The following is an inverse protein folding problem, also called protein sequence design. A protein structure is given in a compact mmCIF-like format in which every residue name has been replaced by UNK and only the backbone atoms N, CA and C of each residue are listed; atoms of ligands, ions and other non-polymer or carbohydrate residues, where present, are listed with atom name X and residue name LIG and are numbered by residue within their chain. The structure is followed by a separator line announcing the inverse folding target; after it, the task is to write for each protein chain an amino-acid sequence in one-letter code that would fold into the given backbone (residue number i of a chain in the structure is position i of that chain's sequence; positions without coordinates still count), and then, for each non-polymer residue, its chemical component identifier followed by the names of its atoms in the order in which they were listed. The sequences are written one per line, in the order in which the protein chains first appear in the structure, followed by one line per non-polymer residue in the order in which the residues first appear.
data_IF_083838959741
#
_entry.id   IF_083838959741
#
_cell.length_a   1.000
_cell.length_b   1.000
_cell.length_c   1.000
_cell.angle_alpha   90.00
_cell.angle_beta   90.00
_cell.angle_gamma   90.00
#
_symmetry.space_group_name_H-M   'P 1'
#
loop_
_entity.id
_entity.type
_entity.pdbx_description
1 polymer ?
#
# COMPACT_ATOMS: atom_id res chain seq x y z
N UNK A 1 -49.96 13.51 30.56
CA UNK A 1 -50.49 13.81 28.99
C UNK A 1 -48.67 14.79 28.61
N UNK A 2 -47.99 13.69 27.99
CA UNK A 2 -46.76 14.70 27.29
C UNK A 2 -46.57 15.83 26.84
N UNK A 3 -45.89 17.03 27.28
CA UNK A 3 -46.23 18.00 26.07
C UNK A 3 -44.66 17.86 25.29
N UNK A 4 -43.69 17.89 25.77
CA UNK A 4 -42.36 17.86 25.17
C UNK A 4 -41.19 16.42 25.76
N UNK A 5 -40.31 16.68 24.89
CA UNK A 5 -39.38 15.40 25.30
C UNK A 5 -38.13 16.05 24.65
N UNK A 6 -36.78 15.15 25.33
CA UNK A 6 -35.40 15.73 25.00
C UNK A 6 -34.83 13.80 25.48
N UNK A 7 -33.71 13.78 24.24
CA UNK A 7 -33.06 12.58 24.16
C UNK A 7 -31.75 13.31 24.23
N UNK A 8 -31.11 12.24 25.28
CA UNK A 8 -29.61 12.68 25.18
C UNK A 8 -29.22 10.81 24.88
N UNK A 9 -27.82 10.90 24.72
CA UNK A 9 -27.04 9.82 24.50
C UNK A 9 -25.77 9.92 24.98
N UNK A 10 -25.33 9.19 25.85
CA UNK A 10 -23.78 9.22 26.59
C UNK A 10 -23.28 7.97 25.67
N UNK A 11 -21.74 8.16 25.67
CA UNK A 11 -21.06 7.28 26.06
C UNK A 11 -21.40 6.13 27.21
N UNK A 12 -21.47 4.78 27.36
CA UNK A 12 -21.46 3.68 27.87
C UNK A 12 -20.67 3.88 29.27
N UNK A 13 -21.35 4.12 30.61
CA UNK A 13 -20.72 4.04 31.84
C UNK A 13 -20.01 5.62 32.04
N UNK A 14 -19.86 6.60 31.21
CA UNK A 14 -19.54 7.62 31.31
C UNK A 14 -20.51 8.87 31.50
N UNK A 15 -20.08 10.05 31.22
CA UNK A 15 -21.23 11.27 31.01
C UNK A 15 -21.18 12.16 30.16
N UNK A 16 -20.28 12.00 29.24
CA UNK A 16 -19.84 12.51 27.98
C UNK A 16 -21.23 11.83 26.86
N UNK A 17 -21.63 13.14 26.63
CA UNK A 17 -22.61 13.04 25.68
C UNK A 17 -22.01 13.14 24.31
N UNK A 18 -22.13 12.03 23.95
CA UNK A 18 -22.48 11.65 22.04
C UNK A 18 -23.06 12.67 21.26
N UNK A 19 -24.99 12.99 21.75
CA UNK A 19 -25.61 13.66 20.94
C UNK A 19 -26.26 13.92 21.91
N UNK A 20 -27.20 15.27 22.04
CA UNK A 20 -28.55 16.03 22.82
C UNK A 20 -28.99 16.41 21.48
N UNK A 21 -30.08 15.71 21.71
CA UNK A 21 -31.07 16.94 21.02
C UNK A 21 -32.07 17.65 21.54
N UNK A 22 -32.40 19.19 21.59
CA UNK A 22 -33.07 20.00 22.45
C UNK A 22 -34.51 19.73 22.77
N UNK A 23 -35.34 20.10 23.47
CA UNK A 23 -36.36 20.12 23.61
C UNK A 23 -37.08 19.70 22.67
N UNK A 24 -38.11 19.09 22.33
CA UNK A 24 -39.15 18.36 21.00
C UNK A 24 -41.00 18.74 21.59
N UNK A 25 -41.42 19.99 20.79
CA UNK A 25 -42.61 19.98 21.75
C UNK A 25 -43.54 18.65 20.63
N UNK A 26 -43.85 17.85 21.67
CA UNK A 26 -44.63 16.27 20.93
C UNK A 26 -45.62 15.95 21.52
N UNK A 27 -46.98 15.36 21.95
CA UNK A 27 -47.90 14.86 22.86
C UNK A 27 -47.87 13.36 22.94
N UNK A 28 -47.16 12.83 21.95
CA UNK A 28 -46.71 11.48 21.92
C UNK A 28 -45.68 11.09 20.87
N UNK A 29 -44.70 10.07 21.02
CA UNK A 29 -43.84 9.83 19.88
C UNK A 29 -43.37 8.14 20.34
N UNK A 30 -44.03 7.74 19.33
CA UNK A 30 -43.24 6.08 20.06
C UNK A 30 -41.51 5.54 19.64
N UNK A 31 -41.21 6.48 18.28
CA UNK A 31 -40.03 6.72 18.32
C UNK A 31 -39.47 7.31 17.20
N UNK A 32 -37.83 8.06 17.29
CA UNK A 32 -36.96 8.74 17.05
C UNK A 32 -36.08 8.22 16.41
N UNK A 33 -35.46 8.97 15.17
CA UNK A 33 -34.54 9.43 14.59
C UNK A 33 -32.76 9.76 14.66
N UNK A 34 -32.03 9.12 15.09
CA UNK A 34 -31.04 10.03 14.96
C UNK A 34 -30.18 10.15 13.86
N UNK A 35 -29.79 11.59 13.55
CA UNK A 35 -29.31 11.54 12.03
C UNK A 35 -27.62 11.20 12.56
N UNK A 36 -27.35 10.44 11.20
CA UNK A 36 -25.98 10.03 10.82
C UNK A 36 -24.90 10.49 11.16
N UNK A 37 -24.01 10.41 11.18
CA UNK A 37 -22.37 10.70 11.66
C UNK A 37 -22.31 11.02 13.33
N UNK A 38 -23.38 10.76 14.27
CA UNK A 38 -23.15 10.73 15.67
C UNK A 38 -22.75 9.61 16.37
N UNK A 39 -23.18 8.33 16.14
CA UNK A 39 -23.16 7.40 16.58
C UNK A 39 -21.55 6.75 15.98
N UNK A 40 -20.91 6.04 16.48
CA UNK A 40 -19.49 5.37 16.12
C UNK A 40 -19.81 3.71 16.05
N UNK A 41 -19.54 2.70 14.85
CA UNK A 41 -19.45 1.49 14.65
C UNK A 41 -18.74 0.69 16.13
N UNK A 42 -19.58 -0.37 16.44
CA UNK A 42 -19.43 -1.12 17.72
C UNK A 42 -19.02 -0.40 19.11
N UNK A 43 -19.56 1.19 19.10
CA UNK A 43 -19.32 1.34 19.95
C UNK A 43 -20.42 1.72 21.05
N UNK A 44 -20.24 1.56 22.07
CA UNK A 44 -21.36 1.07 23.47
C UNK A 44 -21.76 2.80 23.85
N UNK A 45 -23.28 2.85 23.92
CA UNK A 45 -24.17 3.79 24.40
C UNK A 45 -24.96 3.64 25.49
N UNK A 46 -25.25 5.05 26.32
CA UNK A 46 -26.73 5.24 26.98
C UNK A 46 -27.42 6.08 26.66
N UNK A 47 -29.32 5.30 26.48
CA UNK A 47 -29.78 6.58 26.32
C UNK A 47 -30.58 6.94 27.62
N UNK A 48 -30.49 8.28 27.54
CA UNK A 48 -31.83 8.86 28.23
C UNK A 48 -33.18 9.58 27.69
N UNK A 49 -34.26 9.36 28.15
CA UNK A 49 -35.50 10.46 27.82
C UNK A 49 -35.86 11.47 29.11
N UNK A 50 -36.06 12.62 28.44
CA UNK A 50 -36.72 13.69 29.79
C UNK A 50 -37.94 13.51 28.82
N UNK A 51 -38.81 13.85 29.49
CA UNK A 51 -40.37 13.74 29.31
C UNK A 51 -40.61 15.35 30.56
N UNK A 52 -41.50 16.22 29.89
CA UNK A 52 -42.27 17.49 30.05
C UNK A 52 -43.83 17.33 30.32
N UNK A 53 -44.23 17.24 31.07
CA UNK A 53 -45.87 17.21 31.03
C UNK A 53 -46.26 18.82 30.80
N UNK A 54 -47.69 18.97 30.62
CA UNK A 54 -48.77 20.37 30.99
C UNK A 54 -48.31 21.14 31.99
N UNK A 55 -47.73 20.53 32.83
CA UNK A 55 -48.09 21.13 34.40
C UNK A 55 -46.23 21.53 34.56
N UNK A 56 -45.36 22.30 33.77
CA UNK A 56 -44.11 22.03 33.70
C UNK A 56 -43.69 21.24 34.39
N UNK A 57 -43.87 19.93 34.78
CA UNK A 57 -43.29 18.80 35.95
C UNK A 57 -41.83 17.74 34.83
N UNK A 58 -41.01 17.45 35.08
CA UNK A 58 -39.94 16.75 34.33
C UNK A 58 -39.74 15.28 35.21
N UNK A 59 -39.92 14.37 34.37
CA UNK A 59 -39.25 13.30 34.58
C UNK A 59 -38.02 12.64 33.80
N UNK A 60 -37.44 12.02 34.48
CA UNK A 60 -35.93 10.97 33.51
C UNK A 60 -35.82 9.85 33.22
N UNK A 61 -36.01 9.53 32.45
CA UNK A 61 -35.41 7.98 31.98
C UNK A 61 -34.40 7.05 33.09
N UNK A 62 -34.18 6.04 33.40
CA UNK A 62 -33.24 5.28 33.49
C UNK A 62 -32.31 5.42 32.54
N UNK A 63 -31.09 5.26 32.28
CA UNK A 63 -29.89 4.92 31.45
C UNK A 63 -30.31 3.37 30.59
N UNK A 64 -30.57 3.55 29.62
CA UNK A 64 -30.68 2.51 28.64
C UNK A 64 -28.80 1.98 28.06
N UNK A 65 -28.84 0.73 27.84
CA UNK A 65 -27.72 0.36 27.57
C UNK A 65 -28.07 -0.51 25.94
N UNK A 66 -27.16 0.71 24.73
CA UNK A 66 -27.21 -0.17 23.79
C UNK A 66 -26.20 0.41 22.62
N UNK A 67 -26.03 -0.45 21.89
CA UNK A 67 -24.49 -0.88 20.98
C UNK A 67 -25.26 -0.71 19.49
N UNK A 68 -23.94 -0.15 18.65
CA UNK A 68 -24.42 -0.01 17.38
C UNK A 68 -23.40 -0.67 16.09
N UNK A 69 -23.98 -1.29 15.60
CA UNK A 69 -23.06 -2.18 14.33
C UNK A 69 -23.50 -1.81 13.34
N UNK A 70 -22.40 -0.99 12.30
CA UNK A 70 -22.95 -1.10 10.87
C UNK A 70 -22.90 -2.18 10.11
N UNK A 71 -23.44 -2.74 9.39
CA UNK A 71 -23.11 -3.53 8.11
C UNK A 71 -22.10 -3.49 7.67
N UNK A 72 -20.79 -3.87 7.33
CA UNK A 72 -19.65 -3.64 6.24
C UNK A 72 -20.38 -3.92 5.04
N UNK A 73 -19.64 -3.41 3.98
CA UNK A 73 -19.59 -3.23 2.54
C UNK A 73 -19.65 -5.08 2.26
N UNK A 74 -20.27 -5.36 1.70
CA UNK A 74 -20.09 -6.92 0.72
C UNK A 74 -18.66 -6.49 0.22
N UNK A 75 -18.45 -8.00 0.36
CA UNK A 75 -16.64 -8.24 -0.32
C UNK A 75 -16.61 -8.05 -1.84
N UNK A 76 -15.44 -7.71 -2.22
CA UNK A 76 -15.47 -7.10 -3.65
C UNK A 76 -15.63 -8.79 -4.47
N UNK A 77 -16.37 -8.56 -5.64
CA UNK A 77 -16.31 -9.71 -6.37
C UNK A 77 -15.31 -9.85 -7.49
N UNK A 78 -14.97 -10.89 -8.17
CA UNK A 78 -13.58 -11.00 -9.55
C UNK A 78 -12.54 -11.11 -8.91
N UNK A 79 -12.51 -11.37 -7.46
CA UNK A 79 -10.96 -11.07 -7.29
C UNK A 79 -9.72 -11.72 -7.74
N UNK A 80 -8.88 -11.58 -8.28
CA UNK A 80 -7.77 -12.55 -8.79
C UNK A 80 -6.30 -12.01 -9.03
N UNK A 81 -4.91 -12.47 -8.63
CA UNK A 81 -4.17 -11.73 -8.76
C UNK A 81 -3.00 -13.09 -9.87
N UNK A 82 -2.53 -12.68 -10.63
CA UNK A 82 -2.04 -13.14 -11.89
C UNK A 82 -0.56 -12.59 -12.04
N UNK A 83 0.29 -13.52 -12.58
CA UNK A 83 1.74 -12.96 -13.07
C UNK A 83 1.68 -12.52 -14.30
N UNK A 84 2.18 -11.43 -14.64
CA UNK A 84 1.97 -10.00 -15.48
C UNK A 84 3.15 -9.63 -16.02
N UNK A 85 3.50 -9.41 -17.32
CA UNK A 85 4.72 -9.04 -17.91
C UNK A 85 4.40 -7.43 -18.03
N UNK A 86 5.21 -6.69 -17.17
CA UNK A 86 4.45 -5.33 -17.26
C UNK A 86 6.09 -4.50 -18.15
N UNK A 87 5.20 -3.68 -18.95
CA UNK A 87 6.09 -3.23 -19.83
C UNK A 87 6.34 -3.65 -20.96
N UNK A 88 7.75 -3.33 -21.31
CA UNK A 88 8.79 -4.55 -22.34
C UNK A 88 9.44 -5.76 -21.93
N UNK A 89 8.83 -6.04 -20.47
CA UNK A 89 9.28 -7.07 -20.35
C UNK A 89 9.26 -8.58 -20.90
N UNK A 90 10.11 -9.68 -21.44
CA UNK A 90 9.79 -10.89 -22.03
C UNK A 90 9.26 -11.69 -21.31
N UNK A 91 8.71 -11.33 -20.08
CA UNK A 91 8.66 -12.69 -18.98
C UNK A 91 7.72 -12.28 -18.26
N UNK A 92 6.77 -12.32 -17.12
CA UNK A 92 6.14 -12.04 -16.02
C UNK A 92 6.90 -11.94 -15.31
N UNK A 93 6.81 -10.52 -14.96
CA UNK A 93 7.50 -10.11 -13.43
C UNK A 93 7.21 -8.81 -13.00
N UNK A 94 5.99 -8.66 -12.84
CA UNK A 94 5.18 -8.28 -12.13
C UNK A 94 3.84 -8.76 -11.54
N UNK A 95 2.53 -8.77 -10.49
CA UNK A 95 1.50 -9.32 -10.37
C UNK A 95 0.72 -8.16 -10.55
N UNK A 96 -0.17 -8.71 -11.48
CA UNK A 96 -1.44 -8.17 -11.62
C UNK A 96 -2.83 -8.85 -10.26
N UNK A 97 -2.99 -7.40 -9.51
CA UNK A 97 -4.25 -7.66 -9.09
C UNK A 97 -5.57 -6.96 -9.74
N UNK A 98 -6.68 -7.55 -9.57
CA UNK A 98 -7.79 -7.04 -10.35
C UNK A 98 -8.76 -7.84 -9.51
N UNK A 99 -9.86 -6.91 -9.31
CA UNK A 99 -11.51 -7.01 -8.98
C UNK A 99 -12.62 -6.52 -10.08
N UNK A 100 -13.68 -7.19 -10.27
CA UNK A 100 -15.13 -6.30 -10.62
C UNK A 100 -15.21 -4.78 -10.22
N UNK A 101 -16.11 -4.10 -10.72
CA UNK A 101 -16.17 -2.35 -10.22
C UNK A 101 -16.92 -2.71 -8.84
N UNK A 102 -16.51 -1.56 -8.06
CA UNK A 102 -16.84 -1.84 -6.63
C UNK A 102 -18.79 -1.27 -7.16
N UNK A 103 -19.37 -2.30 -6.52
CA UNK A 103 -21.01 -2.49 -5.99
C UNK A 103 -21.03 -1.32 -4.95
N UNK A 104 -21.39 0.12 -5.30
CA UNK A 104 -21.42 1.04 -3.98
C UNK A 104 -20.88 2.57 -4.85
N UNK A 105 -22.12 2.95 -4.93
CA UNK A 105 -22.33 4.84 -5.68
C UNK A 105 -21.15 5.92 -3.95
N UNK A 106 -22.25 6.55 -4.02
CA UNK A 106 -21.21 8.03 -3.98
C UNK A 106 -20.63 8.17 -2.50
N UNK A 107 -20.95 6.98 -1.49
CA UNK A 107 -20.24 6.55 -0.28
C UNK A 107 -18.85 6.11 -0.26
N UNK A 108 -18.45 5.48 -1.71
CA UNK A 108 -17.05 4.83 -1.86
C UNK A 108 -16.09 5.33 -1.55
N UNK A 109 -15.12 5.27 -0.64
CA UNK A 109 -13.93 6.14 -0.21
C UNK A 109 -12.70 5.46 -1.17
N UNK A 110 -12.69 4.39 -1.21
CA UNK A 110 -11.39 3.55 -2.19
C UNK A 110 -11.21 2.44 -1.78
N UNK A 111 -10.27 1.52 -2.90
CA UNK A 111 -9.77 -0.20 -2.82
C UNK A 111 -8.55 -0.28 -1.64
N UNK A 112 -8.33 -0.66 -1.06
CA UNK A 112 -6.97 -1.10 -0.34
C UNK A 112 -6.67 -2.41 -0.54
N UNK A 113 -5.46 -2.52 -0.91
CA UNK A 113 -4.78 -3.88 -1.55
C UNK A 113 -3.51 -3.99 -0.02
N UNK A 114 -3.90 -4.72 0.34
CA UNK A 114 -2.74 -5.57 1.31
C UNK A 114 -1.93 -6.19 0.90
N UNK A 115 -0.53 -6.35 1.02
CA UNK A 115 0.27 -7.66 0.39
C UNK A 115 0.95 -8.32 1.57
N UNK A 116 1.17 -10.01 2.32
CA UNK A 116 1.42 -10.23 3.52
C UNK A 116 2.60 -10.03 4.22
N UNK A 117 3.66 -9.60 3.27
CA UNK A 117 4.85 -8.85 3.65
C UNK A 117 4.74 -7.63 4.52
N UNK A 118 3.85 -6.55 3.89
CA UNK A 118 3.57 -5.20 4.48
C UNK A 118 2.12 -5.16 5.00
N UNK A 119 1.73 -5.93 6.14
CA UNK A 119 0.62 -5.67 7.18
C UNK A 119 0.00 -4.61 7.99
N UNK A 120 1.28 -3.88 8.28
CA UNK A 120 1.13 -2.81 8.79
C UNK A 120 0.23 -1.75 7.92
N UNK A 121 0.19 -1.86 6.82
CA UNK A 121 -0.03 -0.74 5.65
C UNK A 121 -0.56 -0.94 4.55
N UNK A 122 -1.54 -0.82 3.52
CA UNK A 122 -1.84 -1.22 2.21
C UNK A 122 -0.62 -0.82 1.31
N UNK A 123 -0.38 -1.74 0.31
CA UNK A 123 0.22 -1.50 -0.12
C UNK A 123 -0.04 -0.63 -1.93
N UNK A 124 -1.20 -0.22 -1.88
CA UNK A 124 -1.78 0.87 -2.64
C UNK A 124 -3.34 1.19 -2.61
N UNK A 125 -3.87 1.91 -2.45
CA UNK A 125 -4.97 2.78 -2.49
C UNK A 125 -6.07 3.25 -3.63
N UNK A 126 -6.67 2.74 -4.08
CA UNK A 126 -7.46 2.57 -5.62
C UNK A 126 -8.43 4.03 -5.12
N UNK A 127 -8.66 4.92 -5.57
CA UNK A 127 -9.50 6.01 -5.07
C UNK A 127 -10.69 5.90 -5.88
N UNK A 128 -11.34 5.38 -6.91
CA UNK A 128 -12.20 5.68 -8.02
C UNK A 128 -12.82 3.90 -7.60
N UNK A 129 -14.42 3.82 -7.51
CA UNK A 129 -14.77 2.48 -7.75
C UNK A 129 -14.91 2.05 -8.86
N UNK A 130 -14.46 2.74 -10.26
CA UNK A 130 -14.28 2.61 -11.49
C UNK A 130 -12.48 1.73 -11.68
N UNK A 131 -11.48 1.92 -10.55
CA UNK A 131 -10.64 1.25 -10.16
C UNK A 131 -10.50 -0.21 -10.05
N UNK A 132 -10.27 -1.25 -11.64
CA UNK A 132 -10.35 -2.39 -11.03
C UNK A 132 -9.28 -3.72 -10.97
N UNK A 133 -8.07 -2.49 -11.30
CA UNK A 133 -6.48 -3.07 -10.97
C UNK A 133 -5.71 -1.78 -10.83
N UNK A 134 -4.60 -3.45 -10.48
CA UNK A 134 -3.41 -2.91 -10.32
C UNK A 134 -2.89 -4.02 -10.55
N UNK A 135 -1.17 -3.27 -10.53
CA UNK A 135 0.06 -3.84 -10.50
C UNK A 135 0.93 -3.72 -9.57
N UNK A 136 1.38 -4.84 -9.25
CA UNK A 136 2.55 -4.93 -8.18
C UNK A 136 3.61 -5.12 -9.01
N UNK A 137 4.30 -3.86 -9.05
CA UNK A 137 5.73 -3.67 -9.76
C UNK A 137 7.00 -4.37 -9.37
N UNK A 138 6.92 -4.53 -7.92
CA UNK A 138 8.12 -4.75 -7.34
C UNK A 138 7.90 -6.21 -6.29
N UNK A 139 7.08 -7.73 -6.57
CA UNK A 139 7.25 -8.41 -5.84
C UNK A 139 8.27 -9.39 -5.92
N UNK A 140 8.67 -9.94 -5.16
CA UNK A 140 10.28 -10.77 -4.64
C UNK A 140 10.26 -12.33 -5.61
N UNK A 141 10.73 -12.44 -6.63
CA UNK A 141 11.14 -13.52 -7.46
C UNK A 141 10.75 -15.02 -6.44
N UNK A 142 9.80 -15.97 -6.56
CA UNK A 142 9.90 -17.15 -6.29
C UNK A 142 9.28 -17.03 -5.00
N UNK A 143 8.51 -15.70 -4.36
CA UNK A 143 7.84 -16.08 -3.25
C UNK A 143 6.59 -16.22 -3.74
N UNK A 144 5.46 -16.81 -3.17
CA UNK A 144 4.26 -16.70 -2.86
C UNK A 144 3.77 -15.72 -2.60
N UNK A 145 3.22 -14.45 -2.49
CA UNK A 145 2.44 -13.38 -2.37
C UNK A 145 1.09 -13.64 -2.11
N UNK A 146 0.34 -13.14 -1.67
CA UNK A 146 -0.53 -13.04 -0.87
C UNK A 146 -1.32 -11.50 -0.71
N UNK A 147 -2.41 -11.69 -1.68
CA UNK A 147 -3.00 -9.88 -1.47
C UNK A 147 -4.53 -10.12 -1.06
N UNK A 148 -4.57 -9.14 -0.05
CA UNK A 148 -5.68 -9.01 0.42
C UNK A 148 -6.50 -7.88 -0.01
N UNK A 149 -7.36 -7.60 -1.08
CA UNK A 149 -8.48 -6.86 -1.49
C UNK A 149 -10.03 -6.40 -0.39
N UNK A 150 -9.88 -4.74 -0.13
CA UNK A 150 -11.01 -4.37 0.68
C UNK A 150 -11.31 -3.59 -0.11
N UNK A 151 -12.63 -3.22 0.06
CA UNK A 151 -13.07 -1.96 -0.36
C UNK A 151 -14.00 -1.59 0.80
N UNK A 152 -13.84 0.10 0.96
CA UNK A 152 -13.65 0.94 1.76
C UNK A 152 -14.99 1.97 1.25
N UNK A 153 -16.11 2.11 2.29
CA UNK A 153 -16.84 3.43 2.16
C UNK A 153 -17.17 3.80 3.65
N UNK A 154 -17.70 5.22 3.76
CA UNK A 154 -18.46 5.79 4.54
C UNK A 154 -19.66 5.17 4.87
N UNK A 155 -19.62 4.99 6.04
CA UNK A 155 -20.72 4.51 6.86
C UNK A 155 -22.45 5.33 6.62
N UNK A 156 -22.02 6.70 6.09
CA UNK A 156 -23.43 7.46 5.95
C UNK A 156 -22.51 8.54 4.97
N UNK A 157 -23.81 9.56 4.41
CA UNK A 157 -23.50 10.78 3.61
C UNK A 157 -22.50 11.98 4.69
N UNK A 158 -22.22 11.73 5.67
CA UNK A 158 -22.10 12.50 6.75
C UNK A 158 -20.07 12.53 6.64
N UNK A 159 -19.79 11.24 5.86
CA UNK A 159 -18.42 11.09 5.67
C UNK A 159 -17.75 11.00 6.44
N UNK A 160 -18.31 10.77 8.14
CA UNK A 160 -17.72 11.18 9.64
C UNK A 160 -16.64 9.66 9.75
N UNK A 161 -17.15 8.04 9.29
CA UNK A 161 -16.81 7.26 9.61
C UNK A 161 -16.62 6.31 8.71
N UNK A 162 -15.33 5.42 8.37
CA UNK A 162 -15.33 4.63 7.19
C UNK A 162 -15.31 2.98 7.80
N UNK A 163 -16.18 2.44 6.94
CA UNK A 163 -16.10 0.77 6.92
C UNK A 163 -15.14 0.06 6.15
N UNK A 164 -14.27 -1.13 6.67
CA UNK A 164 -13.63 -1.68 5.21
C UNK A 164 -14.46 -3.21 5.19
N UNK A 165 -14.47 -3.53 3.91
CA UNK A 165 -14.85 -5.15 3.70
C UNK A 165 -14.19 -6.13 4.57
N UNK A 166 -14.60 -7.13 4.89
CA UNK A 166 -14.08 -8.12 5.29
C UNK A 166 -12.61 -8.68 4.73
N UNK A 167 -12.94 -8.24 3.32
CA UNK A 167 -11.74 -8.69 2.35
C UNK A 167 -11.46 -9.93 1.59
N UNK A 168 -10.96 -10.03 0.30
CA UNK A 168 -10.59 -11.47 -0.43
C UNK A 168 -9.34 -11.40 -0.14
N UNK A 169 -8.95 -12.91 -0.32
CA UNK A 169 -7.31 -12.98 -0.63
C UNK A 169 -7.30 -14.19 -1.60
N UNK A 170 -6.18 -13.57 -2.66
CA UNK A 170 -5.73 -14.48 -3.64
C UNK A 170 -4.39 -14.22 -3.78
N UNK A 171 -3.70 -15.08 -3.98
CA UNK A 171 -2.39 -15.38 -4.23
C UNK A 171 -1.90 -15.48 -5.74
N UNK A 172 -0.18 -14.92 -5.81
CA UNK A 172 0.61 -15.62 -7.12
C UNK A 172 1.60 -15.45 -6.56
N UNK A 173 3.02 -15.74 -7.44
CA UNK A 173 3.85 -16.26 -7.49
C UNK A 173 4.67 -15.60 -9.12
N UNK A 174 5.66 -15.10 -9.05
CA UNK A 174 6.64 -14.23 -10.24
C UNK A 174 7.56 -14.81 -9.99
N UNK A 175 8.27 -15.86 -11.11
CA UNK A 175 9.63 -16.60 -11.39
C UNK A 175 10.42 -15.55 -12.28
N UNK A 176 11.33 -14.71 -12.20
CA UNK A 176 12.30 -14.08 -12.74
C UNK A 176 13.24 -15.00 -13.48
N UNK A 177 13.50 -14.95 -14.68
CA UNK A 177 14.56 -15.77 -15.35
C UNK A 177 15.86 -14.56 -15.32
N UNK A 178 16.00 -13.81 -14.77
CA UNK A 178 16.90 -12.78 -14.85
C UNK A 178 16.91 -11.80 -13.68
N UNK A 179 17.62 -10.64 -14.08
CA UNK A 179 17.22 -8.94 -13.02
C UNK A 179 16.75 -8.31 -13.64
N UNK A 180 15.80 -7.51 -12.74
CA UNK A 180 14.85 -6.32 -13.17
C UNK A 180 15.50 -5.01 -12.27
N UNK A 181 15.22 -3.99 -13.06
CA UNK A 181 15.33 -2.81 -12.38
C UNK A 181 14.21 -2.40 -12.70
N UNK A 182 14.30 -1.14 -12.42
CA UNK A 182 12.76 -0.59 -12.43
C UNK A 182 12.82 0.76 -11.15
N UNK A 183 12.34 1.88 -11.89
CA UNK A 183 12.00 3.10 -11.33
C UNK A 183 11.22 2.52 -9.72
N UNK A 184 11.47 3.35 -8.93
CA UNK A 184 10.14 3.43 -7.53
C UNK A 184 9.35 4.08 -8.01
N UNK A 185 9.62 5.10 -8.85
CA UNK A 185 8.77 6.51 -9.31
C UNK A 185 7.54 6.02 -10.25
N UNK A 186 8.22 5.51 -11.07
CA UNK A 186 7.77 4.92 -12.79
C UNK A 186 8.18 3.79 -12.88
N UNK A 187 7.41 2.34 -12.38
CA UNK A 187 7.87 1.30 -12.69
C UNK A 187 7.52 0.75 -13.87
N UNK A 188 6.35 1.48 -14.85
CA UNK A 188 6.19 0.90 -16.04
C UNK A 188 7.05 1.27 -17.29
N UNK A 189 7.19 1.98 -17.35
CA UNK A 189 8.09 3.36 -18.25
C UNK A 189 9.50 3.66 -17.48
N UNK A 190 9.73 3.34 -16.68
CA UNK A 190 11.57 3.05 -16.53
C UNK A 190 11.87 1.87 -15.85
N UNK A 191 12.18 1.08 -16.57
CA UNK A 191 12.08 -0.16 -16.13
C UNK A 191 13.43 -0.76 -17.18
N UNK A 192 14.23 -2.22 -17.09
CA UNK A 192 14.75 -2.72 -18.07
C UNK A 192 14.85 -4.25 -17.50
N UNK A 193 14.53 -5.36 -17.85
CA UNK A 193 14.73 -6.61 -17.89
C UNK A 193 15.99 -7.09 -18.26
N UNK A 194 17.03 -7.34 -17.49
CA UNK A 194 18.64 -7.80 -17.73
C UNK A 194 18.71 -9.42 -17.64
N UNK A 195 18.93 -10.05 -19.29
CA UNK A 195 18.37 -11.57 -19.44
C UNK A 195 19.67 -12.36 -18.83
N UNK A 196 21.11 -11.09 -19.60
CA UNK A 196 22.36 -11.82 -19.47
C UNK A 196 23.48 -10.99 -18.65
N UNK A 197 23.24 -11.71 -17.60
CA UNK A 197 24.80 -10.88 -16.40
C UNK A 197 25.34 -12.07 -16.64
N UNK A 198 26.54 -11.31 -16.71
CA UNK A 198 27.47 -11.95 -16.77
C UNK A 198 28.37 -12.08 -15.06
N UNK A 199 28.54 -10.83 -14.32
CA UNK A 199 28.91 -11.02 -13.02
C UNK A 199 27.63 -10.26 -11.81
N UNK A 200 28.01 -11.20 -11.11
CA UNK A 200 27.19 -10.36 -9.99
C UNK A 200 27.99 -10.41 -8.87
N UNK A 201 28.30 -9.60 -8.06
CA UNK A 201 29.42 -9.17 -7.09
C UNK A 201 28.58 -8.78 -6.34
N UNK A 202 28.23 -9.39 -4.69
CA UNK A 202 27.62 -8.62 -3.76
C UNK A 202 28.62 -8.65 -2.19
N UNK A 203 28.46 -7.32 -2.24
CA UNK A 203 29.77 -6.33 -0.79
C UNK A 203 28.80 -5.96 0.05
N UNK A 204 29.20 -6.31 1.24
CA UNK A 204 28.45 -5.49 2.40
C UNK A 204 29.63 -5.00 2.63
N UNK A 205 29.51 -3.16 2.72
CA UNK A 205 29.90 -2.20 3.11
C UNK A 205 29.56 -1.37 4.69
N UNK A 206 31.01 -2.35 5.12
CA UNK A 206 30.48 -1.48 6.83
C UNK A 206 31.68 -0.67 7.11
N UNK A 207 31.07 0.75 7.70
CA UNK A 207 32.36 1.35 8.09
C UNK A 207 33.00 0.93 8.97
N UNK A 208 34.54 0.09 9.05
CA UNK A 208 35.36 -0.78 10.28
C UNK A 208 36.45 -0.07 10.37
N UNK A 209 37.07 0.45 10.85
CA UNK A 209 38.66 0.60 11.23
C UNK A 209 38.78 -0.50 12.21
N UNK A 210 40.06 -0.97 12.27
CA UNK A 210 40.66 -1.50 13.31
C UNK A 210 41.84 -1.14 13.98
N UNK A 211 42.32 -0.68 14.84
CA UNK A 211 42.77 -0.11 15.30
C UNK A 211 43.97 -1.02 16.24
N UNK A 212 45.50 -1.08 16.06
CA UNK A 212 46.01 -1.82 17.15
C UNK A 212 46.95 -0.28 17.89
N UNK A 213 46.77 -0.69 19.32
CA UNK A 213 47.07 0.39 19.97
C UNK A 213 48.44 0.13 20.31
N UNK A 214 49.37 1.18 20.40
CA UNK A 214 51.08 1.15 20.73
C UNK A 214 51.05 -0.27 22.21
N UNK A 215 50.46 0.08 22.66
CA UNK A 215 50.43 -0.96 23.95
C UNK A 215 49.72 -2.13 24.15
N UNK A 216 48.90 -2.43 23.48
CA UNK A 216 47.76 -3.30 23.11
C UNK A 216 47.95 -4.45 22.04
N UNK A 217 47.73 -5.95 22.44
CA UNK A 217 48.03 -7.02 21.83
C UNK A 217 46.90 -7.48 21.10
N UNK A 218 45.44 -6.34 21.45
CA UNK A 218 44.11 -6.46 21.13
C UNK A 218 43.49 -5.33 20.56
N UNK A 219 43.38 -5.92 19.19
CA UNK A 219 42.46 -4.84 18.91
C UNK A 219 41.33 -4.01 18.86
N UNK A 220 40.78 -2.80 18.58
CA UNK A 220 39.45 -2.43 19.07
C UNK A 220 39.41 -2.14 17.62
N UNK A 221 38.17 -2.19 17.55
CA UNK A 221 37.44 -2.00 15.80
C UNK A 221 36.30 -1.61 16.48
N UNK A 222 36.25 0.07 15.76
CA UNK A 222 35.51 1.12 15.53
C UNK A 222 34.29 0.75 14.60
N UNK A 223 32.75 0.89 14.51
CA UNK A 223 32.05 0.60 13.76
C UNK A 223 31.55 1.55 13.39
N UNK A 224 31.75 2.76 12.17
CA UNK A 224 30.79 3.80 11.70
C UNK A 224 29.28 3.24 11.54
N UNK A 225 28.78 4.30 11.28
CA UNK A 225 27.06 4.24 10.79
C UNK A 225 26.91 3.59 9.57
N UNK A 226 27.60 3.87 8.66
CA UNK A 226 27.06 2.96 7.25
C UNK A 226 27.43 1.72 7.13
N UNK A 227 26.54 1.06 6.99
CA UNK A 227 26.24 -0.47 6.74
C UNK A 227 25.30 -0.73 5.32
N UNK A 228 25.61 -0.78 4.59
CA UNK A 228 24.66 -1.01 2.89
C UNK A 228 25.59 -2.04 2.33
N UNK A 229 24.47 -3.16 1.25
CA UNK A 229 24.90 -3.77 0.46
C UNK A 229 24.62 -2.66 -0.68
N UNK A 230 26.29 -3.05 -1.22
CA UNK A 230 26.86 -3.06 -2.80
C UNK A 230 26.79 -3.72 -3.79
N UNK A 231 25.94 -3.81 -4.81
CA UNK A 231 26.26 -4.75 -5.80
C UNK A 231 26.55 -3.89 -7.42
N UNK A 232 28.10 -5.06 -7.36
CA UNK A 232 28.55 -4.44 -8.84
C UNK A 232 27.89 -6.02 -10.22
N UNK A 233 27.44 -5.25 -11.28
CA UNK A 233 26.95 -5.91 -12.34
C UNK A 233 27.88 -5.48 -13.16
N UNK A 234 28.07 -6.94 -14.25
CA UNK A 234 28.28 -6.78 -15.42
C UNK A 234 27.53 -7.68 -16.32
N UNK A 235 26.76 -6.45 -16.95
CA UNK A 235 25.61 -7.17 -17.97
C UNK A 235 25.80 -7.21 -19.72
N UNK A 236 25.34 -8.26 -20.16
CA UNK A 236 25.56 -7.90 -21.94
C UNK A 236 24.22 -7.24 -22.44
N UNK A 237 23.98 -6.16 -22.65
CA UNK A 237 22.62 -6.01 -23.45
C UNK A 237 22.57 -6.65 -24.65
N UNK A 238 21.49 -7.64 -24.67
CA UNK A 238 20.74 -8.41 -25.49
C UNK A 238 19.12 -7.93 -25.76
N UNK A 239 19.10 -7.74 -27.06
CA UNK A 239 17.71 -7.71 -27.07
C UNK A 239 17.01 -9.29 -27.02
N UNK A 240 15.55 -9.41 -27.14
CA UNK A 240 14.75 -10.73 -26.86
C UNK A 240 13.81 -10.30 -27.33
N UNK A 241 12.79 -11.33 -27.20
CA UNK A 241 11.71 -11.36 -28.04
C UNK A 241 10.89 -9.82 -28.83
N UNK A 242 11.26 -9.17 -27.26
CA UNK A 242 10.18 -8.20 -27.48
C UNK A 242 10.97 -6.93 -27.20
N UNK A 243 12.28 -6.05 -27.56
CA UNK A 243 13.16 -5.82 -27.84
C UNK A 243 14.08 -5.65 -28.30
N UNK A 244 15.04 -5.05 -29.68
CA UNK A 244 16.04 -5.08 -30.15
C UNK A 244 17.25 -4.21 -29.02
N UNK A 245 18.34 -4.90 -29.74
CA UNK A 245 19.46 -4.64 -28.49
C UNK A 245 20.09 -3.64 -28.26
N UNK A 246 19.36 -2.32 -29.04
CA UNK A 246 19.31 -0.65 -29.38
C UNK A 246 18.04 -0.26 -28.50
N UNK A 247 17.06 -0.90 -28.76
CA UNK A 247 15.99 0.00 -28.00
C UNK A 247 16.46 -0.55 -26.47
N UNK A 248 16.58 -1.71 -25.71
CA UNK A 248 17.15 -2.65 -24.63
C UNK A 248 18.11 -1.33 -23.83
N UNK A 249 19.48 -0.98 -24.36
CA UNK A 249 20.36 -0.27 -24.49
C UNK A 249 19.55 1.07 -24.08
N UNK A 250 18.74 1.70 -24.80
CA UNK A 250 17.97 3.02 -25.06
C UNK A 250 17.22 3.18 -23.32
N UNK A 251 16.49 2.23 -23.27
CA UNK A 251 15.45 1.80 -21.79
C UNK A 251 16.87 1.99 -20.62
N UNK A 252 18.19 1.54 -20.68
CA UNK A 252 18.77 1.32 -19.83
C UNK A 252 19.58 2.07 -19.46
N UNK A 253 19.67 3.08 -20.57
CA UNK A 253 20.90 4.16 -20.54
C UNK A 253 19.15 5.69 -19.85
N UNK A 254 18.13 5.37 -19.91
CA UNK A 254 17.26 6.36 -19.76
C UNK A 254 16.86 6.04 -18.18
N UNK A 255 17.48 4.48 -17.31
CA UNK A 255 17.18 3.95 -16.37
C UNK A 255 18.90 5.09 -15.52
N UNK A 256 19.66 4.85 -16.18
CA UNK A 256 21.24 5.60 -15.59
C UNK A 256 20.65 6.88 -15.05
N UNK A 257 20.21 7.78 -16.66
CA UNK A 257 19.92 9.04 -16.32
C UNK A 257 19.33 9.52 -15.50
N UNK A 258 18.01 8.73 -15.14
CA UNK A 258 16.84 9.58 -14.14
C UNK A 258 17.82 9.21 -12.71
N UNK A 259 19.09 8.58 -12.22
CA UNK A 259 19.17 8.92 -11.01
C UNK A 259 18.44 9.07 -10.14
N UNK A 260 17.27 7.98 -9.92
CA UNK A 260 16.41 7.54 -9.08
C UNK A 260 16.69 6.57 -8.05
N UNK A 261 15.78 6.17 -7.18
CA UNK A 261 15.71 5.15 -6.68
C UNK A 261 15.36 3.90 -6.93
N UNK A 262 15.59 2.61 -7.31
CA UNK A 262 14.97 1.93 -8.52
C UNK A 262 14.72 0.35 -7.27
N UNK A 263 14.17 -0.19 -7.68
CA UNK A 263 14.31 -1.40 -7.26
C UNK A 263 14.89 -1.89 -7.94
N UNK A 264 15.94 -3.20 -7.70
CA UNK A 264 16.60 -3.89 -7.98
C UNK A 264 16.23 -5.49 -7.62
N UNK A 265 15.76 -6.60 -8.73
CA UNK A 265 14.97 -8.32 -8.58
C UNK A 265 15.72 -9.04 -9.04
N UNK A 266 15.97 -10.10 -8.95
CA UNK A 266 16.72 -11.22 -8.90
C UNK A 266 15.82 -12.35 -9.16
N UNK A 267 16.35 -13.46 -9.97
CA UNK A 267 15.90 -14.84 -10.10
C UNK A 267 16.12 -15.62 -8.70
N UNK A 268 16.72 -15.16 -7.92
CA UNK A 268 17.45 -15.65 -6.74
C UNK A 268 16.33 -15.39 -5.53
N UNK A 269 15.20 -14.61 -5.67
CA UNK A 269 14.36 -13.76 -4.35
C UNK A 269 15.13 -12.39 -4.07
N UNK A 270 16.09 -12.08 -4.47
CA UNK A 270 16.53 -11.11 -3.96
C UNK A 270 15.67 -9.74 -3.84
N UNK A 271 15.54 -8.50 -3.52
CA UNK A 271 14.84 -7.59 -3.81
C UNK A 271 15.87 -6.66 -3.11
N UNK A 272 16.60 -5.67 -3.47
CA UNK A 272 16.88 -4.18 -2.78
C UNK A 272 16.52 -3.33 -3.44
N UNK A 273 15.98 -2.31 -2.92
CA UNK A 273 15.97 -0.93 -3.36
C UNK A 273 17.71 -0.51 -3.57
N UNK A 274 17.82 0.08 -4.53
CA UNK A 274 19.07 1.04 -4.71
C UNK A 274 19.31 2.32 -5.63
N UNK A 275 20.31 2.62 -5.84
CA UNK A 275 20.94 4.09 -6.48
C UNK A 275 21.98 3.72 -7.37
N UNK A 276 22.24 4.15 -9.05
CA UNK A 276 23.13 3.65 -9.29
C UNK A 276 25.05 4.37 -8.68
N UNK A 277 25.53 3.54 -8.78
CA UNK A 277 26.82 4.11 -8.47
C UNK A 277 28.24 4.04 -9.14
N UNK A 278 28.79 4.83 -9.45
CA UNK A 278 29.98 4.10 -10.77
C UNK A 278 29.33 3.71 -12.20
N UNK A 279 29.10 4.18 -12.94
CA UNK A 279 28.80 3.70 -14.20
C UNK A 279 29.80 3.47 -15.49
N UNK A 280 29.84 2.69 -15.95
CA UNK A 280 30.92 2.31 -17.48
C UNK A 280 29.92 1.40 -18.78
N UNK A 281 29.69 2.30 -20.12
CA UNK A 281 28.99 1.71 -20.76
C UNK A 281 30.03 1.21 -22.08
N UNK A 282 30.42 -0.28 -22.09
CA UNK A 282 31.23 -0.15 -23.06
C UNK A 282 30.87 -0.82 -24.34
N UNK A 283 31.51 -0.14 -25.12
CA UNK A 283 30.77 -0.67 -26.69
C UNK A 283 31.68 -1.39 -27.14
N UNK A 284 31.29 -2.91 -27.42
CA UNK A 284 32.18 -3.95 -27.95
C UNK A 284 32.20 -4.25 -28.91
N UNK A 285 30.98 -4.07 -29.85
CA UNK A 285 30.81 -4.34 -31.45
C UNK A 285 29.20 -4.11 -31.62
N UNK A 286 29.27 -4.34 -33.17
CA UNK A 286 27.70 -3.86 -33.67
C UNK A 286 26.94 -4.72 -32.70
N UNK A 287 25.37 -3.90 -32.30
CA UNK A 287 24.80 -4.51 -31.33
C UNK A 287 25.12 -5.53 -30.27
N UNK A 288 25.98 -5.20 -29.83
CA UNK A 288 26.65 -5.96 -28.14
C UNK A 288 27.48 -4.78 -27.32
N UNK A 289 26.42 -4.43 -26.45
CA UNK A 289 27.01 -3.09 -25.58
C UNK A 289 27.26 -4.20 -23.65
N UNK A 290 28.69 -4.06 -23.21
CA UNK A 290 28.18 -4.84 -21.87
C UNK A 290 28.59 -3.73 -21.52
N UNK A 291 27.48 -3.21 -20.55
CA UNK A 291 27.60 -2.48 -19.37
C UNK A 291 28.12 -2.97 -18.05
N UNK A 292 28.57 -2.35 -17.00
CA UNK A 292 29.82 -2.79 -15.27
C UNK A 292 29.29 -1.50 -14.87
N UNK A 293 28.15 -1.57 -13.80
CA UNK A 293 27.81 -0.56 -13.14
C UNK A 293 27.66 -0.99 -11.44
N UNK A 294 28.14 -0.65 -10.63
CA UNK A 294 27.56 -0.43 -8.93
C UNK A 294 25.97 -0.40 -8.93
N UNK A 295 25.67 -0.76 -7.69
CA UNK A 295 24.67 -0.24 -7.23
C UNK A 295 24.45 -0.28 -5.97
N UNK A 296 24.15 0.76 -5.30
CA UNK A 296 24.66 1.04 -3.50
C UNK A 296 22.72 0.90 -3.01
N UNK A 297 22.63 -0.05 -2.04
CA UNK A 297 21.67 -0.07 -1.33
C UNK A 297 20.92 0.99 -0.75
N UNK A 298 19.42 1.85 -0.79
CA UNK A 298 18.75 2.50 0.13
C UNK A 298 18.07 2.45 1.22
N UNK A 299 18.03 3.16 1.95
CA UNK A 299 16.81 3.02 2.97
C UNK A 299 15.65 3.22 2.23
N UNK A 300 14.64 2.59 2.12
CA UNK A 300 13.41 2.57 1.42
C UNK A 300 12.47 1.81 1.69
N UNK A 301 11.67 2.30 2.39
CA UNK A 301 10.27 1.29 2.72
C UNK A 301 9.19 1.44 1.99
N UNK A 302 8.64 0.22 1.28
CA UNK A 302 7.39 -0.16 0.19
C UNK A 302 6.57 -0.03 0.95
N UNK A 303 5.23 1.01 0.28
CA UNK A 303 3.89 0.91 0.18
C UNK A 303 3.87 2.32 0.30
N UNK A 304 1.58 2.90 0.97
CA UNK A 304 1.53 4.26 0.63
C UNK A 304 1.87 4.92 -0.61
N UNK A 305 1.34 4.04 -2.29
CA UNK A 305 0.80 4.81 -3.44
C UNK A 305 -0.64 5.61 -2.98
N UNK A 306 -0.60 6.82 -2.74
CA UNK A 306 -1.93 7.57 -2.91
C UNK A 306 -1.70 7.67 -4.18
N UNK A 307 -2.41 7.15 -5.29
CA UNK A 307 -2.54 7.92 -6.65
C UNK A 307 -3.19 8.59 -6.77
N UNK A 308 -2.51 9.74 -6.87
CA UNK A 308 -2.36 11.26 -7.57
C UNK A 308 -2.22 11.24 -8.89
N UNK A 309 -3.14 11.04 -9.37
CA UNK A 309 -3.34 11.74 -10.53
C UNK A 309 -1.74 10.95 -12.11
N UNK A 310 -0.80 10.20 -11.01
CA UNK A 310 0.23 10.04 -12.39
C UNK A 310 0.61 8.49 -12.65
N UNK A 311 -0.02 7.81 -12.15
CA UNK A 311 0.33 6.40 -12.27
C UNK A 311 -0.88 5.38 -13.21
N UNK A 312 -0.78 4.88 -14.55
CA UNK A 312 -1.50 4.18 -15.39
C UNK A 312 -2.13 2.89 -14.78
N UNK A 313 -3.92 3.76 -14.33
CA UNK A 313 -4.91 2.75 -14.62
C UNK A 313 -5.40 2.26 -15.43
N UNK A 314 -4.96 1.07 -15.65
CA UNK A 314 -5.60 0.60 -16.57
C UNK A 314 -7.11 0.26 -16.88
N UNK A 315 -7.64 1.61 -17.53
CA UNK A 315 -9.12 1.05 -17.20
C UNK A 315 -9.56 0.31 -18.42
#
# INVERSE_FOLDING_TARGET
NQNRYRITIYFAGTNDVAYLRGWITAPSVDQWTIPAGFLRNSTAYELEVEVEDSNPLQGSSGRIAFSTSYTPPADPTGVQALPYALGTDPLPSSILVQADVAAGGDLFVGRYIYRDDLTDRPLVVLSSASDTAFIDPFPVSGRLHVYTWRDVFFTDDSESEMIESPGVTVSAVVDLRGSVLASVIEPASRRSYLTSVQTRDRSLNRDRERLIGWTSSKPTSYVGIAEYWAIDLTIRIKGHDVLTPLEQAAEFEALLLANETMCYRDERGRKYFVTFDGESLADTRVMREDATFGLIEEAYEEGYHVLGTDFEVLA
#
